data_IF_577049319162
#
_entry.id   IF_577049319162
#
_cell.length_a   1.000
_cell.length_b   1.000
_cell.length_c   1.000
_cell.angle_alpha   90.00
_cell.angle_beta   90.00
_cell.angle_gamma   90.00
#
_symmetry.space_group_name_H-M   'P 1'
#
loop_
_entity.id
_entity.type
_entity.pdbx_description
1 polymer ?
#
# COMPACT_ATOMS: atom_id res chain seq x y z
N UNK A 1 47.63 21.79 -8.34
CA UNK A 1 46.43 21.97 -9.37
C UNK A 1 46.01 23.47 -9.28
N UNK A 2 46.10 23.31 -10.94
CA UNK A 2 45.02 24.36 -11.56
C UNK A 2 43.86 24.32 -11.95
N UNK A 3 42.76 25.39 -11.80
CA UNK A 3 41.79 25.12 -12.13
C UNK A 3 41.33 26.57 -12.70
N UNK A 4 40.26 26.61 -13.51
CA UNK A 4 40.03 27.47 -14.41
C UNK A 4 38.71 27.59 -14.59
N UNK A 5 37.19 28.25 -13.92
CA UNK A 5 36.02 28.15 -14.08
C UNK A 5 35.69 29.27 -15.25
N UNK A 6 34.10 28.45 -16.27
CA UNK A 6 33.65 29.34 -17.14
C UNK A 6 34.06 30.83 -16.93
N UNK A 7 33.57 31.40 -16.16
CA UNK A 7 33.09 32.64 -15.83
C UNK A 7 34.56 33.43 -15.66
N UNK A 8 35.79 32.87 -15.24
CA UNK A 8 36.64 33.61 -15.24
C UNK A 8 37.67 33.28 -16.27
N UNK A 9 38.71 34.00 -17.14
CA UNK A 9 39.57 34.37 -17.92
C UNK A 9 40.85 33.49 -16.82
N UNK A 10 41.12 33.55 -15.56
CA UNK A 10 42.55 33.07 -15.11
C UNK A 10 42.38 31.85 -14.71
N UNK A 11 43.61 31.44 -15.04
CA UNK A 11 43.95 29.93 -14.16
C UNK A 11 43.98 30.07 -12.76
N UNK A 12 43.18 29.77 -11.95
CA UNK A 12 44.02 29.81 -9.99
C UNK A 12 44.68 28.43 -9.90
N UNK A 13 45.28 28.29 -9.01
CA UNK A 13 46.07 27.62 -8.56
C UNK A 13 46.02 27.17 -6.62
N UNK A 14 45.58 26.14 -6.40
CA UNK A 14 45.67 25.37 -5.30
C UNK A 14 46.85 24.39 -4.84
N UNK A 15 47.02 24.09 -3.59
CA UNK A 15 47.65 22.87 -3.54
C UNK A 15 46.72 21.63 -3.03
N UNK A 16 47.31 20.67 -3.52
CA UNK A 16 46.77 19.50 -3.39
C UNK A 16 47.12 18.26 -1.91
N UNK A 17 46.08 18.34 -1.07
CA UNK A 17 46.25 17.35 -0.12
C UNK A 17 47.20 15.64 -0.37
N UNK A 18 48.28 15.65 0.19
CA UNK A 18 48.84 14.56 0.21
C UNK A 18 48.04 13.07 0.90
N UNK A 19 47.61 12.49 0.87
CA UNK A 19 46.53 11.21 2.03
C UNK A 19 46.88 9.46 0.70
N UNK A 20 47.70 9.13 1.84
CA UNK A 20 48.04 7.26 1.41
C UNK A 20 48.59 7.00 -0.16
N UNK A 21 49.87 8.38 -0.21
CA UNK A 21 50.33 7.90 -1.32
C UNK A 21 49.52 8.06 -2.74
N UNK A 22 48.62 9.29 -2.72
CA UNK A 22 47.43 9.75 -3.55
C UNK A 22 47.56 10.88 -3.08
N UNK A 23 46.96 11.87 -4.15
CA UNK A 23 46.98 13.35 -4.19
C UNK A 23 45.01 14.01 -4.29
N UNK A 24 44.82 14.75 -3.79
CA UNK A 24 43.10 15.07 -3.72
C UNK A 24 43.44 16.27 -3.57
N UNK A 25 42.04 17.06 -4.34
CA UNK A 25 41.11 18.31 -4.08
C UNK A 25 39.84 18.02 -4.27
N UNK A 26 39.49 18.67 -2.97
CA UNK A 26 38.04 18.80 -3.23
C UNK A 26 38.00 20.20 -3.67
N UNK A 27 36.58 19.90 -4.99
CA UNK A 27 35.91 21.69 -5.03
C UNK A 27 34.71 21.71 -4.42
N UNK A 28 34.48 22.46 -4.10
CA UNK A 28 33.37 22.88 -2.96
C UNK A 28 32.14 23.72 -3.52
N UNK A 29 31.06 23.30 -3.75
CA UNK A 29 30.06 24.34 -4.47
C UNK A 29 30.21 24.99 -5.84
N UNK A 30 30.79 23.50 -6.49
CA UNK A 30 31.11 24.01 -7.85
C UNK A 30 29.50 24.30 -8.33
N UNK A 31 29.37 25.71 -9.10
CA UNK A 31 28.28 26.36 -9.75
C UNK A 31 27.73 26.78 -11.58
N UNK A 32 29.60 25.92 -11.55
CA UNK A 32 29.31 26.75 -13.65
C UNK A 32 30.59 25.36 -13.41
N UNK A 33 31.04 25.32 -14.99
CA UNK A 33 31.80 24.15 -15.52
C UNK A 33 32.88 24.74 -14.94
N UNK A 34 34.12 23.56 -14.79
CA UNK A 34 35.70 23.70 -14.48
C UNK A 34 37.02 22.81 -15.21
N UNK A 35 37.56 24.19 -15.65
CA UNK A 35 38.66 23.49 -16.52
C UNK A 35 39.55 22.94 -15.38
N UNK A 36 40.37 22.07 -15.17
CA UNK A 36 41.42 21.62 -14.23
C UNK A 36 42.44 20.67 -14.80
N UNK A 37 43.56 21.04 -14.26
CA UNK A 37 44.86 20.36 -14.60
C UNK A 37 45.83 20.25 -13.67
N UNK A 38 46.73 18.99 -13.38
CA UNK A 38 47.49 18.82 -12.40
C UNK A 38 49.06 19.01 -12.68
N UNK A 39 49.57 19.85 -11.60
CA UNK A 39 51.50 20.19 -12.07
C UNK A 39 52.05 19.31 -11.17
N UNK A 40 52.92 18.40 -11.49
CA UNK A 40 53.78 17.98 -10.62
C UNK A 40 55.30 17.88 -10.88
N UNK A 41 56.16 18.22 -10.47
CA UNK A 41 57.85 18.02 -10.85
C UNK A 41 58.02 18.85 -12.16
N UNK A 42 56.80 20.50 -12.10
CA UNK A 42 57.08 20.66 -14.09
C UNK A 42 56.44 19.85 -14.66
N UNK A 43 55.59 19.13 -14.48
CA UNK A 43 55.00 18.23 -15.58
C UNK A 43 53.35 18.07 -15.29
N UNK A 44 52.87 18.85 -16.29
CA UNK A 44 51.30 19.00 -16.64
C UNK A 44 50.76 17.89 -17.12
N UNK A 45 49.31 17.35 -16.59
CA UNK A 45 48.41 16.20 -16.70
C UNK A 45 47.95 16.92 -17.84
N UNK A 46 47.06 16.26 -18.80
CA UNK A 46 45.97 16.63 -19.60
C UNK A 46 45.08 17.21 -18.84
N UNK A 47 44.09 18.09 -19.60
CA UNK A 47 42.98 19.07 -19.10
C UNK A 47 41.94 18.32 -18.94
N UNK A 48 41.49 18.57 -17.69
CA UNK A 48 40.15 17.77 -17.76
C UNK A 48 38.78 18.63 -17.28
N UNK A 49 37.96 18.52 -17.95
CA UNK A 49 36.69 19.54 -17.68
C UNK A 49 35.58 18.30 -16.62
N UNK A 50 34.88 19.80 -15.18
CA UNK A 50 34.05 19.33 -14.71
C UNK A 50 32.65 20.09 -15.43
N UNK A 51 31.69 19.01 -15.41
CA UNK A 51 30.78 19.69 -16.45
C UNK A 51 29.35 19.86 -14.85
N UNK A 52 28.66 21.56 -14.93
CA UNK A 52 27.50 21.59 -14.02
C UNK A 52 25.82 21.52 -14.94
N UNK A 53 25.29 21.05 -14.63
CA UNK A 53 24.07 20.34 -14.76
C UNK A 53 23.02 21.42 -14.48
N UNK A 54 22.00 22.13 -14.57
CA UNK A 54 20.46 22.36 -14.20
C UNK A 54 19.70 21.31 -14.23
N UNK A 55 19.50 20.89 -13.21
CA UNK A 55 18.54 19.74 -13.11
C UNK A 55 16.70 20.23 -13.24
N UNK A 56 15.88 19.49 -13.79
CA UNK A 56 14.62 19.91 -14.10
C UNK A 56 14.03 20.10 -12.59
N UNK A 57 13.39 20.86 -12.14
CA UNK A 57 12.75 20.91 -10.60
C UNK A 57 11.43 20.75 -10.53
N UNK A 58 11.20 19.33 -9.69
CA UNK A 58 9.88 19.50 -9.38
C UNK A 58 9.30 20.19 -8.98
N UNK A 59 8.28 20.78 -9.48
CA UNK A 59 6.86 21.60 -9.22
C UNK A 59 5.83 21.12 -9.04
N UNK A 60 5.42 19.59 -9.21
CA UNK A 60 4.14 19.02 -8.39
C UNK A 60 4.59 17.90 -8.46
N UNK A 61 3.86 16.94 -7.49
CA UNK A 61 4.17 15.47 -7.44
C UNK A 61 2.17 14.97 -7.31
N UNK A 62 1.61 14.42 -8.45
CA UNK A 62 0.08 14.19 -7.76
C UNK A 62 -0.19 12.68 -8.19
N UNK A 63 -0.69 12.20 -7.35
CA UNK A 63 -1.20 10.67 -7.03
C UNK A 63 -2.89 10.07 -7.24
N UNK A 64 -3.04 9.27 -8.17
CA UNK A 64 -4.11 8.92 -8.54
C UNK A 64 -4.13 7.48 -7.70
N UNK A 65 -5.16 7.35 -7.01
CA UNK A 65 -5.15 5.92 -6.35
C UNK A 65 -6.53 5.31 -6.75
N UNK A 66 -6.24 3.91 -7.56
CA UNK A 66 -6.98 2.77 -7.68
C UNK A 66 -6.53 2.10 -6.83
N UNK A 67 -7.80 1.96 -6.22
CA UNK A 67 -8.50 1.01 -4.97
C UNK A 67 -8.42 -0.67 -5.79
N UNK A 68 -8.62 -1.39 -4.80
CA UNK A 68 -8.90 -2.87 -5.32
C UNK A 68 -10.34 -3.05 -5.28
N UNK A 69 -10.76 -3.84 -6.29
CA UNK A 69 -12.09 -3.70 -6.39
C UNK A 69 -13.05 -4.17 -5.23
N UNK A 70 -12.76 -5.01 -4.28
CA UNK A 70 -13.09 -5.64 -2.79
C UNK A 70 -13.28 -4.31 -1.63
N UNK A 71 -12.84 -3.28 -2.32
CA UNK A 71 -13.12 -2.34 -1.18
C UNK A 71 -13.74 -1.39 -1.17
N UNK A 72 -14.51 -1.22 -2.83
CA UNK A 72 -15.45 -0.71 -3.12
C UNK A 72 -15.36 0.60 -3.03
N UNK A 73 -14.11 0.99 -2.86
CA UNK A 73 -13.27 2.36 -2.90
C UNK A 73 -13.60 3.33 -4.35
N UNK A 74 -14.03 4.22 -4.54
CA UNK A 74 -13.63 5.09 -5.62
C UNK A 74 -12.54 5.48 -6.01
N UNK A 75 -11.74 5.69 -7.20
CA UNK A 75 -10.58 6.82 -7.56
C UNK A 75 -10.76 7.85 -6.30
N UNK A 76 -9.55 7.91 -5.83
CA UNK A 76 -8.96 8.82 -5.26
C UNK A 76 -7.68 9.88 -5.55
N UNK A 77 -7.84 11.07 -5.99
CA UNK A 77 -6.75 12.27 -6.12
C UNK A 77 -5.82 12.82 -5.39
N UNK A 78 -4.54 12.66 -5.22
CA UNK A 78 -4.12 13.76 -4.26
C UNK A 78 -3.17 14.70 -4.64
N UNK A 79 -3.58 16.33 -4.78
CA UNK A 79 -2.60 16.76 -5.84
C UNK A 79 -2.63 17.75 -5.18
N UNK A 80 -1.14 18.43 -4.60
CA UNK A 80 0.57 17.75 -4.22
C UNK A 80 -0.10 16.31 -3.77
N UNK A 81 0.00 15.38 -3.81
CA UNK A 81 0.21 14.37 -3.56
C UNK A 81 2.07 14.01 -2.46
N UNK A 82 2.02 13.66 -1.43
CA UNK A 82 2.80 13.31 -0.66
C UNK A 82 3.47 11.99 -0.37
N UNK A 83 3.17 11.15 1.44
CA UNK A 83 3.59 9.92 1.29
C UNK A 83 2.11 9.07 0.95
N UNK A 84 2.45 7.87 0.43
CA UNK A 84 1.32 6.99 0.02
C UNK A 84 0.55 6.14 1.42
N UNK A 85 -0.90 6.32 1.63
CA UNK A 85 -1.12 5.40 2.52
C UNK A 85 -2.25 4.34 2.02
N UNK A 86 -2.18 3.63 2.01
CA UNK A 86 -3.28 2.70 0.92
C UNK A 86 -3.10 1.43 1.11
N UNK A 87 -4.09 0.36 0.78
CA UNK A 87 -4.40 -1.20 1.37
C UNK A 87 -3.51 -1.56 0.78
N UNK A 88 -3.04 -3.08 0.64
CA UNK A 88 -2.60 -3.79 -0.15
C UNK A 88 -3.16 -4.16 -1.55
N UNK A 89 -2.61 -3.91 -2.81
CA UNK A 89 -3.03 -4.23 -4.27
C UNK A 89 -3.34 -2.98 -4.47
N UNK A 90 -3.15 -1.57 -3.73
CA UNK A 90 -3.85 -0.37 -4.36
C UNK A 90 -3.19 -0.35 -5.30
N UNK A 91 -3.05 0.47 -6.95
CA UNK A 91 -2.60 0.89 -8.10
C UNK A 91 -2.58 2.63 -7.77
N UNK A 92 -1.04 2.99 -7.00
CA UNK A 92 -0.91 4.50 -7.49
C UNK A 92 -0.02 4.52 -8.52
N UNK A 93 -1.31 5.70 -9.40
CA UNK A 93 -0.45 6.15 -10.26
C UNK A 93 0.02 7.43 -9.90
N UNK A 94 1.61 7.61 -9.72
CA UNK A 94 2.82 8.57 -10.01
C UNK A 94 2.48 9.50 -11.10
N UNK A 95 2.12 10.94 -11.38
CA UNK A 95 2.65 11.96 -12.11
C UNK A 95 4.05 12.62 -11.49
N UNK A 96 4.58 12.79 -11.88
CA UNK A 96 5.48 13.99 -11.78
C UNK A 96 5.82 15.39 -12.66
N UNK A 97 5.56 16.77 -12.19
CA UNK A 97 5.43 17.80 -13.58
C UNK A 97 6.41 18.57 -12.85
N UNK A 98 7.29 18.92 -13.92
CA UNK A 98 8.89 19.48 -13.69
C UNK A 98 9.06 21.32 -14.32
N UNK A 99 9.77 21.23 -13.78
CA UNK A 99 9.95 23.09 -14.87
C UNK A 99 10.61 22.95 -16.19
N UNK A 100 11.12 21.55 -16.35
CA UNK A 100 12.17 21.58 -17.69
C UNK A 100 11.71 20.31 -18.14
N UNK A 101 11.71 20.05 -19.55
CA UNK A 101 11.39 18.56 -19.82
C UNK A 101 12.27 17.04 -19.33
N UNK A 102 11.50 16.53 -19.41
CA UNK A 102 12.46 15.33 -18.96
C UNK A 102 12.76 13.89 -19.77
N UNK A 103 13.59 13.79 -20.18
CA UNK A 103 14.17 13.10 -20.84
C UNK A 103 13.87 11.27 -20.79
N UNK A 104 14.10 11.15 -19.72
CA UNK A 104 13.97 9.42 -19.07
C UNK A 104 13.24 9.44 -17.33
N UNK A 105 12.23 8.72 -17.04
CA UNK A 105 11.84 9.36 -15.68
C UNK A 105 11.72 7.68 -15.35
N UNK A 106 12.27 7.70 -13.93
CA UNK A 106 12.09 6.50 -13.27
C UNK A 106 11.61 6.70 -11.58
N UNK A 107 10.92 5.76 -11.54
CA UNK A 107 10.01 5.62 -9.95
C UNK A 107 10.87 4.50 -8.94
N UNK A 108 11.36 4.83 -7.98
CA UNK A 108 12.70 3.93 -7.24
C UNK A 108 11.74 3.29 -6.01
N UNK A 109 11.61 2.31 -5.73
CA UNK A 109 10.49 1.83 -4.99
C UNK A 109 11.01 0.45 -3.48
N UNK A 110 11.61 1.54 -2.48
CA UNK A 110 12.37 0.38 -2.12
C UNK A 110 13.55 -0.51 -2.49
N UNK A 111 14.05 0.64 -3.20
CA UNK A 111 15.19 0.16 -4.53
C UNK A 111 14.98 -0.53 -5.34
N UNK A 112 13.76 -0.95 -5.80
CA UNK A 112 13.53 -1.23 -7.41
C UNK A 112 13.23 -0.08 -7.86
N UNK A 113 13.18 -0.58 -9.15
CA UNK A 113 13.25 0.23 -10.34
C UNK A 113 12.10 0.40 -11.37
N UNK A 114 10.85 0.98 -11.36
CA UNK A 114 10.03 0.99 -12.03
C UNK A 114 10.23 2.25 -13.01
N UNK A 115 9.75 1.79 -14.19
CA UNK A 115 9.99 2.79 -15.77
C UNK A 115 9.17 3.48 -15.52
N UNK A 116 9.02 4.95 -16.11
CA UNK A 116 8.02 6.09 -15.98
C UNK A 116 7.88 6.00 -17.05
N UNK A 117 6.93 7.02 -17.96
CA UNK A 117 6.77 7.51 -19.32
C UNK A 117 6.93 8.89 -18.84
N UNK A 118 7.50 9.80 -19.72
CA UNK A 118 7.56 10.83 -19.88
C UNK A 118 7.16 11.82 -21.57
N UNK A 119 6.65 12.82 -21.05
CA UNK A 119 6.22 13.31 -21.88
C UNK A 119 6.27 15.04 -21.46
N UNK A 120 7.12 15.69 -22.68
CA UNK A 120 7.88 17.31 -21.91
C UNK A 120 8.41 17.20 -21.11
N UNK A 121 7.52 18.14 -19.79
CA UNK A 121 7.81 18.45 -18.94
C UNK A 121 7.13 17.51 -17.44
N UNK A 122 6.01 16.20 -17.97
CA UNK A 122 5.23 15.49 -16.84
C UNK A 122 6.57 14.11 -17.00
N UNK A 123 5.98 13.15 -16.17
CA UNK A 123 6.63 11.88 -16.02
C UNK A 123 5.65 10.92 -15.54
N UNK A 124 4.66 9.83 -16.16
CA UNK A 124 4.01 9.04 -14.51
C UNK A 124 4.21 7.65 -15.15
N UNK A 125 4.56 6.89 -13.89
CA UNK A 125 4.50 5.83 -13.59
C UNK A 125 3.71 5.12 -12.24
N UNK A 126 3.35 3.90 -12.26
CA UNK A 126 2.99 2.80 -11.49
C UNK A 126 3.52 2.18 -10.24
N UNK A 127 2.90 2.30 -9.34
CA UNK A 127 3.35 1.66 -8.09
C UNK A 127 2.23 0.93 -7.72
N UNK A 128 2.83 -0.47 -7.27
CA UNK A 128 1.61 -1.31 -6.60
C UNK A 128 2.19 -1.58 -5.21
N UNK A 129 1.26 -1.12 -4.54
CA UNK A 129 0.86 -1.06 -2.82
C UNK A 129 1.15 -2.97 -2.57
N UNK A 130 2.19 -2.87 -1.75
CA UNK A 130 2.12 -4.21 -1.06
C UNK A 130 3.37 -4.54 0.01
N UNK A 131 4.27 -3.79 0.11
CA UNK A 131 4.68 -3.42 1.72
C UNK A 131 5.05 -2.12 1.65
N UNK A 132 5.35 -1.76 3.17
CA UNK A 132 5.81 -0.48 3.91
C UNK A 132 6.91 -0.23 3.30
N UNK A 133 7.54 1.11 3.15
CA UNK A 133 8.65 1.36 3.12
C UNK A 133 8.53 2.98 2.41
N UNK A 134 9.63 3.16 1.16
CA UNK A 134 10.23 4.46 0.63
C UNK A 134 10.12 4.63 -0.87
N UNK A 135 9.41 5.56 -1.18
CA UNK A 135 9.70 6.18 -2.69
C UNK A 135 10.65 7.42 -3.22
N UNK A 136 11.14 7.28 -4.50
CA UNK A 136 11.56 8.86 -4.89
C UNK A 136 11.46 8.56 -6.73
N UNK A 137 11.79 10.07 -6.84
CA UNK A 137 11.75 10.29 -8.34
C UNK A 137 13.10 10.23 -9.02
N UNK A 138 13.41 9.61 -9.82
CA UNK A 138 15.14 10.10 -10.57
C UNK A 138 14.82 10.28 -12.00
N UNK A 139 15.70 11.40 -12.34
CA UNK A 139 16.43 11.04 -14.14
C UNK A 139 17.65 10.56 -14.59
N UNK A 140 17.81 10.49 -15.76
CA UNK A 140 19.35 10.05 -16.05
C UNK A 140 20.09 11.45 -16.60
N UNK A 141 20.98 11.90 -16.40
CA UNK A 141 22.00 13.10 -17.24
C UNK A 141 23.12 12.26 -17.24
N UNK A 142 23.58 12.63 -18.56
CA UNK A 142 24.80 11.50 -19.24
C UNK A 142 25.36 10.10 -19.04
N UNK A 143 24.03 9.31 -18.72
CA UNK A 143 24.06 8.09 -18.36
C UNK A 143 24.08 8.04 -16.72
N UNK A 144 24.10 8.98 -15.96
CA UNK A 144 23.78 8.51 -14.39
C UNK A 144 22.44 9.32 -13.90
N UNK A 145 22.35 8.18 -12.74
CA UNK A 145 20.46 8.24 -12.55
C UNK A 145 21.20 9.67 -11.55
N UNK A 146 20.10 10.54 -11.65
CA UNK A 146 19.84 11.79 -10.93
C UNK A 146 18.63 11.74 -9.92
N UNK A 147 18.67 11.97 -8.70
CA UNK A 147 17.44 11.96 -7.73
C UNK A 147 16.79 13.37 -8.01
N UNK A 148 15.50 13.43 -8.25
CA UNK A 148 14.41 14.66 -8.47
C UNK A 148 13.83 14.99 -7.47
N UNK A 149 13.46 14.25 -6.31
CA UNK A 149 12.58 14.17 -5.13
C UNK A 149 13.18 13.86 -3.99
N UNK A 150 12.86 14.22 -2.90
CA UNK A 150 13.00 13.22 -1.19
C UNK A 150 12.62 12.05 -1.31
N UNK A 151 12.79 11.85 -0.26
CA UNK A 151 11.91 10.23 0.06
C UNK A 151 10.62 10.00 0.55
N UNK A 152 9.45 10.04 -0.31
CA UNK A 152 8.50 9.97 0.24
C UNK A 152 7.97 8.40 1.05
N UNK A 153 7.52 8.11 1.84
CA UNK A 153 6.70 7.00 2.40
C UNK A 153 5.82 6.12 1.96
N UNK A 154 5.38 4.98 2.20
CA UNK A 154 4.79 3.58 1.82
C UNK A 154 4.29 3.17 3.11
N UNK A 155 3.04 3.43 3.30
CA UNK A 155 1.91 3.02 4.65
C UNK A 155 1.24 1.95 4.28
N UNK A 156 1.14 0.69 4.13
CA UNK A 156 -0.02 -0.28 4.11
C UNK A 156 -1.19 -0.20 5.01
N UNK A 157 -2.06 -0.07 4.46
CA UNK A 157 -2.91 0.16 5.59
C UNK A 157 -3.74 -1.45 5.37
N UNK A 158 -3.74 -2.28 6.46
CA UNK A 158 -4.04 -3.34 6.92
C UNK A 158 -5.96 -4.05 7.09
N UNK A 159 -5.77 -4.92 6.07
CA UNK A 159 -7.34 -5.74 6.04
C UNK A 159 -7.42 -6.07 7.69
N UNK A 160 -8.44 -5.68 8.29
CA UNK A 160 -8.95 -6.47 9.28
C UNK A 160 -10.22 -7.24 9.21
N UNK A 161 -9.96 -8.64 9.94
CA UNK A 161 -11.29 -8.98 9.88
C UNK A 161 -12.21 -8.67 10.03
N UNK A 162 -13.32 -8.44 10.11
CA UNK A 162 -15.05 -8.39 10.15
C UNK A 162 -15.37 -9.08 11.47
N UNK A 163 -15.85 -7.94 12.01
CA UNK A 163 -16.48 -8.15 13.99
C UNK A 163 -18.04 -8.32 13.97
N UNK A 164 -18.05 -9.61 14.18
CA UNK A 164 -19.51 -9.91 14.42
C UNK A 164 -19.58 -10.25 15.97
N UNK A 165 -21.15 -10.06 16.03
CA UNK A 165 -21.96 -10.26 17.60
C UNK A 165 -23.00 -10.83 17.53
N UNK A 166 -23.41 -11.72 18.38
CA UNK A 166 -24.96 -11.63 18.71
C UNK A 166 -25.44 -10.85 19.86
N UNK A 167 -26.09 -9.86 19.60
CA UNK A 167 -26.84 -8.82 20.55
C UNK A 167 -27.87 -9.55 21.32
N UNK A 168 -28.50 -10.14 20.51
CA UNK A 168 -29.72 -10.94 21.82
C UNK A 168 -30.03 -12.11 21.03
N UNK A 169 -29.94 -13.28 21.36
CA UNK A 169 -30.12 -13.15 23.09
C UNK A 169 -28.72 -12.93 23.75
N UNK A 170 -27.67 -12.86 22.72
CA UNK A 170 -26.32 -13.03 23.11
C UNK A 170 -25.44 -14.03 24.02
N UNK A 171 -26.35 -14.83 24.27
CA UNK A 171 -25.71 -16.06 24.45
C UNK A 171 -26.94 -17.55 24.24
N UNK A 172 -26.30 -18.65 24.55
CA UNK A 172 -27.18 -19.66 24.87
C UNK A 172 -28.61 -19.27 25.12
N UNK A 173 -29.90 -19.29 24.68
CA UNK A 173 -31.42 -19.56 25.00
C UNK A 173 -31.82 -20.73 25.45
N UNK A 174 -32.82 -20.97 26.59
CA UNK A 174 -33.51 -22.00 26.62
C UNK A 174 -34.98 -21.05 26.41
N UNK A 175 -35.19 -21.72 25.68
CA UNK A 175 -37.21 -21.80 24.95
C UNK A 175 -37.64 -22.94 25.23
N UNK A 176 -38.74 -23.01 25.26
CA UNK A 176 -39.65 -24.12 25.45
C UNK A 176 -40.33 -24.33 23.68
N UNK A 177 -40.42 -25.54 23.00
CA UNK A 177 -40.80 -25.55 21.53
C UNK A 177 -42.00 -24.53 20.96
N UNK A 178 -43.21 -24.22 21.65
CA UNK A 178 -43.69 -22.61 21.62
C UNK A 178 -43.33 -21.48 21.60
N UNK A 179 -42.36 -21.37 21.97
CA UNK A 179 -41.45 -19.70 21.96
C UNK A 179 -41.01 -19.15 21.40
N UNK A 180 -41.03 -18.13 20.70
CA UNK A 180 -40.11 -17.52 19.62
C UNK A 180 -39.06 -16.53 20.23
N UNK A 181 -37.71 -17.12 19.46
CA UNK A 181 -36.60 -16.50 20.09
C UNK A 181 -36.19 -15.38 18.86
N UNK A 182 -36.28 -14.51 19.27
CA UNK A 182 -35.49 -12.78 18.61
C UNK A 182 -34.33 -13.15 18.64
N UNK A 183 -33.02 -13.07 17.93
CA UNK A 183 -31.96 -12.89 17.16
C UNK A 183 -31.59 -11.69 16.92
N UNK A 184 -30.53 -10.97 17.45
CA UNK A 184 -30.35 -9.74 16.66
C UNK A 184 -28.44 -9.71 16.53
N UNK A 185 -27.98 -9.68 15.04
CA UNK A 185 -26.65 -9.74 14.88
C UNK A 185 -26.25 -8.83 14.45
N UNK A 186 -24.89 -7.82 14.83
CA UNK A 186 -24.22 -6.58 14.01
C UNK A 186 -23.02 -7.65 13.89
N UNK A 187 -22.48 -6.59 12.77
CA UNK A 187 -21.40 -6.97 11.92
C UNK A 187 -20.66 -5.68 11.34
N UNK A 188 -19.72 -5.99 11.71
CA UNK A 188 -18.64 -4.38 11.52
C UNK A 188 -17.59 -5.22 10.51
N UNK A 189 -17.18 -3.94 9.33
CA UNK A 189 -16.16 -4.14 8.15
C UNK A 189 -15.46 -2.73 7.69
N UNK A 190 -14.15 -2.55 7.98
CA UNK A 190 -13.73 -1.52 7.37
C UNK A 190 -14.19 -0.88 6.28
N UNK A 191 -14.04 -1.91 5.05
CA UNK A 191 -14.16 -1.97 3.50
C UNK A 191 -15.89 -2.56 3.04
N UNK A 192 -16.38 -3.42 4.10
CA UNK A 192 -17.71 -3.72 3.66
C UNK A 192 -17.89 -5.52 3.78
N UNK A 193 -18.93 -6.14 4.31
CA UNK A 193 -19.90 -6.97 4.42
C UNK A 193 -20.19 -7.24 3.07
N UNK A 194 -19.68 -8.45 2.64
CA UNK A 194 -20.18 -9.05 1.26
C UNK A 194 -21.28 -9.94 1.56
N UNK A 195 -21.81 -10.75 2.74
CA UNK A 195 -22.56 -11.51 3.33
C UNK A 195 -22.27 -12.06 4.66
N UNK A 196 -23.81 -12.27 5.40
CA UNK A 196 -23.95 -12.07 6.71
C UNK A 196 -24.89 -13.66 7.09
N UNK A 197 -24.44 -14.86 7.22
CA UNK A 197 -25.24 -15.84 7.70
C UNK A 197 -25.10 -16.25 9.36
N UNK A 198 -26.53 -16.13 10.07
CA UNK A 198 -26.50 -17.22 11.31
C UNK A 198 -27.10 -18.88 11.14
N UNK A 199 -25.33 -19.41 11.60
CA UNK A 199 -25.85 -20.67 11.88
C UNK A 199 -26.33 -20.93 13.28
N UNK A 200 -27.41 -22.13 13.32
CA UNK A 200 -27.89 -22.53 14.92
C UNK A 200 -28.16 -23.47 14.50
N UNK A 201 -28.09 -24.39 15.86
CA UNK A 201 -28.61 -25.77 16.29
C UNK A 201 -29.68 -25.78 17.41
N UNK A 202 -31.00 -26.55 17.35
CA UNK A 202 -31.64 -26.94 18.19
C UNK A 202 -31.36 -28.15 18.64
N UNK A 203 -31.05 -28.22 20.53
CA UNK A 203 -30.53 -29.52 21.13
C UNK A 203 -29.74 -30.28 20.84
N UNK A 204 -28.70 -29.17 20.14
CA UNK A 204 -27.01 -30.14 19.25
C UNK A 204 -27.80 -30.80 18.00
N UNK A 205 -28.48 -30.83 17.61
CA UNK A 205 -28.97 -31.04 16.33
C UNK A 205 -28.33 -30.59 15.00
N UNK A 206 -28.14 -30.76 13.90
CA UNK A 206 -27.32 -30.53 12.74
C UNK A 206 -27.98 -28.71 12.72
N UNK A 207 -26.84 -28.01 12.33
CA UNK A 207 -26.62 -26.55 11.91
C UNK A 207 -27.81 -26.49 10.61
N UNK A 208 -28.99 -25.53 11.25
CA UNK A 208 -29.52 -24.32 10.26
C UNK A 208 -28.46 -23.45 9.43
N UNK A 209 -28.87 -22.45 8.67
CA UNK A 209 -28.35 -21.71 8.01
C UNK A 209 -29.43 -20.47 8.01
N UNK A 210 -29.27 -19.31 8.10
CA UNK A 210 -30.44 -18.33 7.59
C UNK A 210 -29.51 -17.08 7.18
N UNK A 211 -29.51 -16.58 5.81
CA UNK A 211 -29.03 -15.44 5.37
C UNK A 211 -29.21 -14.16 5.82
N UNK A 212 -28.48 -13.38 5.72
CA UNK A 212 -29.24 -12.05 6.89
C UNK A 212 -28.60 -10.58 5.88
N UNK A 213 -29.25 -9.82 5.74
CA UNK A 213 -28.90 -8.27 4.85
C UNK A 213 -28.11 -8.22 5.53
N UNK A 214 -27.11 -8.02 4.55
CA UNK A 214 -25.44 -7.70 4.77
C UNK A 214 -24.86 -6.58 3.70
N UNK A 215 -25.24 -5.05 3.87
CA UNK A 215 -25.00 -3.97 3.14
C UNK A 215 -24.29 -3.31 3.93
N UNK A 216 -22.75 -2.70 2.98
CA UNK A 216 -21.52 -1.86 3.32
C UNK A 216 -20.74 -2.20 4.84
N UNK A 217 -20.14 -1.44 5.13
CA UNK A 217 -19.11 -1.40 6.79
C UNK A 217 -19.84 -1.67 7.88
N UNK A 218 -21.26 -1.86 7.69
CA UNK A 218 -22.26 -2.07 9.02
C UNK A 218 -23.68 -2.84 9.19
N UNK A 219 -23.99 -3.91 9.30
CA UNK A 219 -25.00 -4.36 9.05
C UNK A 219 -25.58 -4.68 10.57
N UNK A 220 -26.90 -4.64 10.87
CA UNK A 220 -27.44 -5.03 11.82
C UNK A 220 -28.95 -5.72 11.22
N UNK A 221 -29.21 -7.04 11.50
CA UNK A 221 -30.47 -7.76 11.33
C UNK A 221 -30.58 -8.15 12.67
N UNK A 222 -32.60 -8.50 12.58
CA UNK A 222 -32.86 -8.85 13.36
C UNK A 222 -34.29 -10.47 12.87
N UNK A 223 -33.84 -11.62 13.28
CA UNK A 223 -34.19 -12.64 12.78
C UNK A 223 -35.23 -13.52 13.58
N UNK A 224 -36.32 -13.39 13.46
CA UNK A 224 -37.25 -14.47 14.57
C UNK A 224 -37.38 -15.90 14.25
N UNK A 225 -37.19 -17.04 15.16
CA UNK A 225 -36.88 -17.79 15.09
C UNK A 225 -38.14 -19.28 15.84
N UNK A 226 -39.10 -19.47 15.23
CA UNK A 226 -39.96 -20.25 15.26
C UNK A 226 -39.86 -21.64 15.48
N UNK A 227 -39.66 -21.68 17.15
CA UNK A 227 -39.27 -23.09 17.02
C UNK A 227 -40.53 -24.52 16.81
N UNK A 228 -41.77 -24.20 17.18
CA UNK A 228 -42.33 -24.88 16.19
C UNK A 228 -42.44 -25.34 15.15
N UNK A 229 -41.95 -24.86 14.26
CA UNK A 229 -41.71 -25.13 12.51
C UNK A 229 -40.56 -25.73 12.46
N UNK A 230 -39.71 -25.77 13.08
CA UNK A 230 -38.73 -27.10 13.03
C UNK A 230 -38.64 -28.69 13.39
N UNK A 231 -39.97 -28.65 14.73
CA UNK A 231 -40.40 -30.08 15.45
C UNK A 231 -40.74 -30.79 13.41
N UNK A 232 -41.09 -30.37 12.20
CA UNK A 232 -41.41 -31.14 11.40
C UNK A 232 -40.52 -32.02 10.96
N UNK A 233 -40.33 -33.23 11.30
CA UNK A 233 -39.66 -34.44 10.93
C UNK A 233 -39.39 -34.26 9.11
N UNK A 234 -38.08 -34.04 8.78
CA UNK A 234 -37.90 -34.31 7.44
C UNK A 234 -38.11 -35.12 6.92
N UNK A 235 -38.62 -35.19 5.27
CA UNK A 235 -39.45 -36.11 4.79
C UNK A 235 -38.07 -36.00 3.69
N UNK A 236 -36.87 -36.90 4.04
CA UNK A 236 -35.65 -37.61 3.38
C UNK A 236 -35.02 -37.06 1.95
N UNK A 237 -33.95 -36.37 2.23
CA UNK A 237 -32.67 -37.48 1.33
C UNK A 237 -31.16 -36.93 2.08
N UNK A 238 -30.41 -37.93 1.76
CA UNK A 238 -29.30 -38.29 3.04
C UNK A 238 -28.12 -37.91 1.80
N UNK A 239 -27.01 -37.22 1.92
CA UNK A 239 -25.46 -37.95 1.69
C UNK A 239 -24.38 -36.75 2.24
N UNK A 240 -23.52 -37.15 2.38
CA UNK A 240 -22.76 -36.49 3.67
C UNK A 240 -21.66 -36.19 3.57
N UNK A 241 -20.36 -35.42 4.21
CA UNK A 241 -19.30 -35.30 4.82
C UNK A 241 -18.02 -34.03 4.32
N UNK A 242 -17.51 -33.86 5.33
CA UNK A 242 -16.24 -32.84 5.55
C UNK A 242 -16.00 -31.52 5.79
N UNK A 243 -15.43 -31.03 6.83
CA UNK A 243 -13.79 -31.23 7.31
C UNK A 243 -13.17 -30.19 7.27
N UNK A 244 -12.99 -29.81 8.81
CA UNK A 244 -12.19 -28.67 9.61
C UNK A 244 -10.79 -28.84 9.26
N UNK A 245 -10.62 -27.53 8.59
CA UNK A 245 -9.38 -27.32 8.14
C UNK A 245 -9.12 -25.71 7.99
N UNK A 246 -7.47 -25.53 8.21
CA UNK A 246 -7.41 -24.77 8.66
C UNK A 246 -7.75 -22.68 7.74
N UNK A 247 -7.76 -21.56 8.70
CA UNK A 247 -8.41 -20.61 7.89
C UNK A 247 -7.20 -19.33 7.83
N UNK A 248 -7.25 -18.66 6.41
CA UNK A 248 -6.46 -17.93 6.04
C UNK A 248 -7.22 -16.49 5.22
N UNK A 249 -6.67 -15.52 5.36
CA UNK A 249 -8.15 -14.60 4.30
C UNK A 249 -8.81 -14.70 3.71
N UNK A 250 -10.28 -14.27 3.81
CA UNK A 250 -11.36 -14.88 3.00
C UNK A 250 -12.59 -15.21 3.63
N UNK A 251 -12.34 -15.76 4.97
CA UNK A 251 -13.41 -17.60 5.58
C UNK A 251 -14.35 -16.58 6.06
N UNK A 252 -15.54 -17.36 6.33
CA UNK A 252 -16.77 -18.34 6.91
C UNK A 252 -16.73 -18.31 8.12
N UNK A 253 -17.35 -16.98 8.81
CA UNK A 253 -17.64 -17.26 10.23
C UNK A 253 -18.52 -17.68 10.69
N UNK A 254 -18.20 -19.07 11.27
CA UNK A 254 -19.24 -20.26 11.90
C UNK A 254 -19.16 -19.86 13.51
N UNK A 255 -20.14 -19.38 13.92
CA UNK A 255 -20.99 -18.65 15.64
C UNK A 255 -21.22 -20.15 15.93
N UNK A 256 -20.31 -20.97 16.87
CA UNK A 256 -20.28 -22.51 17.46
C UNK A 256 -20.91 -22.42 18.81
N UNK A 257 -22.14 -23.30 18.79
CA UNK A 257 -22.60 -24.05 20.49
C UNK A 257 -23.54 -23.83 21.04
N UNK A 258 -24.55 -24.35 21.36
CA UNK A 258 -25.25 -24.03 22.71
C UNK A 258 -25.49 -25.12 23.34
N UNK A 259 -24.99 -25.83 24.33
CA UNK A 259 -24.53 -26.84 25.39
C UNK A 259 -25.77 -26.76 26.02
N UNK A 260 -26.79 -27.93 26.46
CA UNK A 260 -27.47 -27.65 28.03
C UNK A 260 -27.32 -29.10 28.58
N UNK A 261 -27.22 -28.80 29.79
CA UNK A 261 -26.81 -29.71 30.80
C UNK A 261 -28.84 -29.91 31.49
N UNK A 262 -28.81 -31.17 31.52
CA UNK A 262 -29.99 -32.00 31.84
C UNK A 262 -29.99 -31.69 33.51
N UNK A 263 -31.33 -31.49 33.77
CA UNK A 263 -31.85 -31.27 35.56
C UNK A 263 -31.65 -32.82 36.11
N UNK A 264 -31.41 -32.81 37.04
CA UNK A 264 -31.49 -33.97 38.21
C UNK A 264 -32.41 -33.21 39.89
#
# INVERSE_FOLDING_TARGET
MFARFESSEDWESAPMLADDGLFEFTFFAVREPVSYYVVAAGVHSEEFQVDVVDLPRVRNVALTYHYPRWTQLETQIEDPGDDISAVAGTRVEVEVTTDQPLGEAELIVNGETLEMTADGATATGVLEVSESGEYYVSTYFADDPVRLTDDYFIDVIPDNKPEVSVVRPGRDWRASNIEEVSVRVEARDDFGLDRLELHYSVNGGEYNVVELDADGAFAESDEVLYLEEMEKPASASLSPAGGLEDLLGGDRLTVDRLDEVRDA
#
